data_IF_549104300975
#
_entry.id   IF_549104300975
#
_cell.length_a   1.000
_cell.length_b   1.000
_cell.length_c   1.000
_cell.angle_alpha   90.00
_cell.angle_beta   90.00
_cell.angle_gamma   90.00
#
_symmetry.space_group_name_H-M   'P 1'
#
loop_
_entity.id
_entity.type
_entity.pdbx_description
1 polymer ?
#
# COMPACT_ATOMS: atom_id res chain seq x y z
N UNK A 1 30.96 -31.94 -49.49
CA UNK A 1 31.42 -32.98 -49.12
C UNK A 1 31.21 -32.48 -47.10
N UNK A 2 31.78 -33.43 -46.62
CA UNK A 2 30.53 -34.07 -45.60
C UNK A 2 30.68 -33.45 -44.14
N UNK A 3 29.39 -33.92 -43.40
CA UNK A 3 29.09 -33.96 -42.50
C UNK A 3 30.06 -34.74 -41.24
N UNK A 4 30.34 -33.98 -40.04
CA UNK A 4 30.76 -34.49 -39.02
C UNK A 4 30.43 -34.42 -37.53
N UNK A 5 29.75 -35.44 -36.98
CA UNK A 5 28.54 -35.70 -36.36
C UNK A 5 29.77 -36.08 -34.89
N UNK A 6 28.85 -36.24 -33.59
CA UNK A 6 29.20 -36.60 -32.17
C UNK A 6 30.15 -35.86 -31.10
N UNK A 7 29.43 -35.45 -30.15
CA UNK A 7 29.47 -36.64 -28.76
C UNK A 7 29.06 -36.09 -27.66
N UNK A 8 27.99 -36.74 -27.28
CA UNK A 8 27.16 -36.35 -25.92
C UNK A 8 28.61 -36.72 -24.96
N UNK A 9 28.30 -36.09 -23.93
CA UNK A 9 29.09 -36.68 -22.41
C UNK A 9 27.88 -37.20 -21.63
N UNK A 10 28.64 -38.53 -20.94
CA UNK A 10 27.76 -39.21 -20.38
C UNK A 10 27.71 -38.61 -18.46
N UNK A 11 26.45 -38.93 -18.40
CA UNK A 11 25.85 -38.46 -17.03
C UNK A 11 26.76 -39.89 -15.73
N UNK A 12 27.28 -39.16 -14.68
CA UNK A 12 28.21 -39.84 -13.53
C UNK A 12 26.77 -39.42 -12.42
N UNK A 13 26.55 -40.68 -12.16
CA UNK A 13 25.50 -40.80 -10.86
C UNK A 13 26.62 -41.04 -9.91
N UNK A 14 26.10 -39.91 -8.97
CA UNK A 14 26.91 -40.09 -7.68
C UNK A 14 25.96 -40.64 -6.28
N UNK A 15 25.93 -41.63 -6.10
CA UNK A 15 25.15 -42.11 -4.79
C UNK A 15 25.83 -41.72 -3.41
N UNK A 16 24.81 -40.89 -3.00
CA UNK A 16 25.65 -40.53 -1.71
C UNK A 16 24.79 -41.37 -0.36
N UNK A 17 25.60 -42.07 0.19
CA UNK A 17 25.05 -42.55 1.42
C UNK A 17 24.94 -41.93 2.49
N UNK A 18 23.76 -41.96 2.59
CA UNK A 18 23.18 -41.22 4.25
C UNK A 18 23.28 -41.96 5.45
N UNK A 19 23.46 -41.93 6.23
CA UNK A 19 23.56 -42.34 7.85
C UNK A 19 22.34 -42.21 8.30
N UNK A 20 22.23 -43.11 9.35
CA UNK A 20 20.93 -42.42 10.07
C UNK A 20 21.50 -41.61 11.23
N UNK A 21 21.08 -40.17 11.80
CA UNK A 21 21.44 -40.14 13.05
C UNK A 21 20.11 -40.04 13.83
N UNK A 22 20.08 -40.74 15.22
CA UNK A 22 19.08 -40.89 16.61
C UNK A 22 18.62 -39.28 16.79
N UNK A 23 17.52 -39.60 17.06
CA UNK A 23 16.98 -38.06 17.33
C UNK A 23 17.44 -37.78 19.10
N UNK A 24 18.15 -36.50 18.81
CA UNK A 24 18.30 -36.39 20.82
C UNK A 24 17.16 -35.80 21.05
N UNK A 25 16.06 -36.45 22.07
CA UNK A 25 15.13 -35.87 23.05
C UNK A 25 15.16 -33.94 23.41
N UNK A 26 15.52 -33.00 23.50
CA UNK A 26 15.82 -32.18 24.55
C UNK A 26 14.41 -31.72 24.77
N UNK A 27 13.67 -32.02 25.90
CA UNK A 27 12.52 -31.62 26.20
C UNK A 27 12.84 -29.83 26.38
N UNK A 28 12.29 -28.79 26.01
CA UNK A 28 12.36 -27.28 26.13
C UNK A 28 11.12 -27.14 26.51
N UNK A 29 10.78 -26.72 28.14
CA UNK A 29 9.47 -26.07 28.78
C UNK A 29 9.57 -25.02 28.39
N UNK A 30 8.51 -24.77 27.22
CA UNK A 30 7.83 -23.49 26.78
C UNK A 30 6.48 -23.40 27.70
N UNK A 31 7.03 -21.91 28.72
CA UNK A 31 5.67 -21.37 29.30
C UNK A 31 5.57 -20.46 28.02
N UNK A 32 3.76 -21.04 28.04
CA UNK A 32 3.37 -20.72 27.22
C UNK A 32 2.72 -19.14 27.73
N UNK A 33 3.03 -18.12 27.42
CA UNK A 33 2.60 -16.70 27.54
C UNK A 33 1.39 -16.66 26.81
N UNK A 34 0.33 -16.70 27.40
CA UNK A 34 -1.22 -16.60 26.71
C UNK A 34 -1.00 -14.88 25.74
N UNK A 35 -0.73 -15.14 24.49
CA UNK A 35 -0.92 -14.25 23.48
C UNK A 35 -2.33 -13.56 23.61
N UNK A 36 -2.74 -12.97 24.21
CA UNK A 36 -3.67 -12.59 23.76
C UNK A 36 -4.07 -12.00 22.28
N UNK A 37 -4.77 -12.33 21.77
CA UNK A 37 -5.22 -12.23 19.90
C UNK A 37 -6.01 -11.25 20.26
N UNK A 38 -6.18 -9.89 19.55
CA UNK A 38 -7.73 -9.43 19.37
C UNK A 38 -8.54 -10.07 18.42
N UNK A 39 -9.36 -10.33 19.16
CA UNK A 39 -10.69 -10.91 18.39
C UNK A 39 -11.01 -10.86 17.08
N UNK A 40 -10.11 -10.67 16.03
CA UNK A 40 -10.39 -10.53 14.74
C UNK A 40 -12.46 -10.49 14.46
N UNK A 41 -12.60 -9.52 14.69
CA UNK A 41 -13.93 -9.47 14.72
C UNK A 41 -14.51 -9.69 12.98
N UNK A 42 -14.51 -10.80 12.91
CA UNK A 42 -15.29 -11.30 11.38
C UNK A 42 -16.52 -10.63 11.43
N UNK A 43 -16.49 -9.38 10.61
CA UNK A 43 -18.20 -8.94 10.02
C UNK A 43 -18.63 -10.34 9.67
N UNK A 44 -19.33 -10.88 10.45
CA UNK A 44 -20.73 -12.05 10.39
C UNK A 44 -20.56 -11.84 8.77
N UNK A 45 -21.16 -13.05 8.14
CA UNK A 45 -21.46 -13.26 6.45
C UNK A 45 -23.10 -12.35 6.52
N UNK A 46 -23.34 -11.22 7.07
CA UNK A 46 -24.43 -10.43 7.26
C UNK A 46 -24.70 -9.91 6.03
N UNK A 47 -25.45 -11.10 5.15
CA UNK A 47 -25.82 -10.56 3.50
C UNK A 47 -25.67 -9.41 3.38
N UNK A 48 -24.85 -9.01 2.28
CA UNK A 48 -24.77 -7.94 1.16
C UNK A 48 -25.92 -7.61 1.09
N UNK A 49 -26.30 -6.53 1.02
CA UNK A 49 -28.06 -6.25 0.68
C UNK A 49 -27.63 -6.40 -0.91
N UNK A 50 -28.62 -7.36 -1.44
CA UNK A 50 -28.86 -7.21 -2.89
C UNK A 50 -29.19 -6.12 -3.84
N UNK A 51 -29.53 -5.04 -3.13
CA UNK A 51 -29.13 -3.96 -3.33
C UNK A 51 -28.31 -2.40 -2.44
N UNK A 52 -27.17 -2.73 -2.31
CA UNK A 52 -26.24 -1.65 -1.57
C UNK A 52 -26.94 0.26 -2.15
N UNK A 53 -27.84 0.72 -1.71
CA UNK A 53 -28.00 2.21 -2.07
C UNK A 53 -27.10 3.00 -1.70
N UNK A 54 -26.54 3.77 -2.78
CA UNK A 54 -25.45 5.01 -2.13
C UNK A 54 -26.25 5.48 -1.58
N UNK A 55 -25.67 5.95 -0.36
CA UNK A 55 -26.09 6.32 1.29
C UNK A 55 -25.39 7.47 1.08
N UNK A 56 -26.25 8.57 1.80
CA UNK A 56 -25.73 10.20 1.88
C UNK A 56 -25.14 10.54 3.54
N UNK A 57 -23.43 10.80 3.33
CA UNK A 57 -22.91 11.28 4.63
C UNK A 57 -23.35 12.03 5.11
N UNK A 58 -23.85 12.05 6.58
CA UNK A 58 -23.83 12.87 7.54
C UNK A 58 -22.86 14.05 7.80
N UNK A 59 -23.46 15.19 7.98
CA UNK A 59 -22.60 16.49 8.16
C UNK A 59 -21.44 16.70 8.78
N UNK A 60 -21.47 15.82 10.15
CA UNK A 60 -21.12 15.70 11.56
C UNK A 60 -19.93 14.54 11.46
N UNK A 61 -19.96 13.82 10.66
CA UNK A 61 -18.76 12.89 10.44
C UNK A 61 -17.56 13.34 11.14
N UNK A 62 -16.75 12.80 12.25
CA UNK A 62 -15.76 13.62 12.58
C UNK A 62 -14.71 12.71 11.87
N UNK A 63 -14.72 11.44 11.73
CA UNK A 63 -12.97 10.69 11.82
C UNK A 63 -13.80 9.26 10.82
N UNK A 64 -12.51 8.69 10.15
CA UNK A 64 -12.93 7.56 9.56
C UNK A 64 -12.98 6.12 10.05
N UNK A 65 -12.83 6.21 12.09
CA UNK A 65 -13.67 5.24 12.44
C UNK A 65 -14.82 5.62 12.77
N UNK A 66 -15.47 6.44 12.90
CA UNK A 66 -16.90 6.84 13.16
C UNK A 66 -17.43 6.47 11.24
N UNK A 67 -16.74 7.03 10.35
CA UNK A 67 -17.46 6.61 8.56
C UNK A 67 -17.16 5.07 8.92
N UNK A 68 -16.43 4.32 9.31
CA UNK A 68 -16.26 2.79 8.98
C UNK A 68 -17.76 2.43 9.56
N UNK A 69 -17.73 2.48 10.96
CA UNK A 69 -18.71 2.18 11.74
C UNK A 69 -20.21 2.12 11.49
N UNK A 70 -20.48 3.51 10.90
CA UNK A 70 -22.11 4.07 10.91
C UNK A 70 -21.95 3.33 8.91
N UNK A 71 -21.12 3.59 7.82
CA UNK A 71 -21.43 3.67 6.71
C UNK A 71 -19.93 2.56 6.67
N UNK A 72 -20.00 0.87 6.36
CA UNK A 72 -19.12 -0.01 5.96
C UNK A 72 -19.37 0.00 4.51
N UNK A 73 -20.11 0.24 3.78
CA UNK A 73 -20.12 0.84 2.65
C UNK A 73 -19.73 1.96 1.93
N UNK A 74 -19.02 2.77 3.12
CA UNK A 74 -18.86 4.28 2.52
C UNK A 74 -20.24 5.23 2.22
N UNK A 75 -20.08 6.47 2.15
CA UNK A 75 -21.13 7.34 1.87
C UNK A 75 -20.39 8.54 1.00
N UNK A 76 -20.99 9.53 0.19
CA UNK A 76 -21.26 10.22 -0.48
C UNK A 76 -22.43 11.36 -0.63
N UNK A 77 -21.73 12.63 -0.51
CA UNK A 77 -22.77 13.83 -0.65
C UNK A 77 -22.91 13.99 -2.30
N UNK A 78 -22.36 13.33 -2.98
CA UNK A 78 -22.36 13.27 -4.86
C UNK A 78 -23.25 12.21 -5.00
N UNK A 79 -24.23 12.00 -5.66
CA UNK A 79 -25.34 11.29 -6.13
C UNK A 79 -24.56 9.99 -6.70
N UNK A 80 -24.29 9.14 -6.61
CA UNK A 80 -23.71 7.84 -7.68
C UNK A 80 -21.82 7.38 -7.43
N UNK A 81 -21.93 7.07 -6.10
CA UNK A 81 -20.74 5.45 -6.01
C UNK A 81 -20.74 4.58 -6.12
N UNK A 82 -20.03 3.24 -6.23
CA UNK A 82 -20.25 2.36 -6.13
C UNK A 82 -19.90 1.80 -4.85
N UNK A 83 -21.29 1.72 -4.04
CA UNK A 83 -21.67 0.89 -2.57
C UNK A 83 -20.48 -0.15 -2.40
N UNK A 84 -20.95 -1.09 -3.51
CA UNK A 84 -20.07 -2.67 -3.19
C UNK A 84 -18.58 -2.50 -3.55
N UNK A 85 -18.20 -1.55 -4.52
CA UNK A 85 -16.40 -1.37 -4.60
C UNK A 85 -16.03 -0.83 -3.05
N UNK A 86 -17.14 -0.08 -2.35
CA UNK A 86 -16.72 0.76 -1.44
C UNK A 86 -16.53 0.04 0.33
N UNK A 87 -17.33 -1.24 0.07
CA UNK A 87 -17.53 -2.48 0.90
C UNK A 87 -16.13 -3.53 1.24
N UNK A 88 -15.93 -3.06 -0.45
CA UNK A 88 -14.87 -3.98 -0.55
C UNK A 88 -13.31 -3.53 0.06
N UNK A 89 -13.31 -2.41 -0.33
CA UNK A 89 -12.30 -1.10 0.18
C UNK A 89 -12.03 -1.12 1.86
N UNK A 90 -13.18 -1.36 2.39
CA UNK A 90 -12.96 -1.36 3.71
C UNK A 90 -13.00 -2.51 4.50
N UNK A 91 -13.12 -3.57 3.88
CA UNK A 91 -13.39 -5.48 4.09
C UNK A 91 -11.51 -5.58 4.76
N UNK A 92 -11.78 -6.21 5.73
CA UNK A 92 -10.71 -6.75 6.47
C UNK A 92 -10.08 -8.01 5.90
N UNK A 93 -9.23 -8.56 4.56
CA UNK A 93 -9.26 -9.75 4.21
C UNK A 93 -8.86 -10.97 5.12
N UNK A 94 -9.51 -12.31 4.66
CA UNK A 94 -9.80 -13.06 5.66
C UNK A 94 -8.19 -13.64 5.51
N UNK A 95 -7.12 -14.27 6.59
CA UNK A 95 -6.10 -15.01 5.80
C UNK A 95 -5.84 -15.64 5.12
N UNK A 96 -5.28 -16.30 4.43
CA UNK A 96 -4.95 -17.54 3.61
C UNK A 96 -4.75 -18.72 4.63
N UNK A 97 -5.40 -20.25 4.03
CA UNK A 97 -5.02 -21.19 4.69
C UNK A 97 -3.74 -21.98 4.09
N UNK A 98 -3.46 -21.31 2.95
CA UNK A 98 -2.53 -21.91 1.83
C UNK A 98 -1.30 -21.50 1.74
N UNK A 99 -1.13 -20.36 2.47
CA UNK A 99 0.08 -19.46 1.86
C UNK A 99 -0.38 -18.46 0.76
N UNK A 100 0.52 -17.18 0.91
CA UNK A 100 0.34 -16.04 0.23
C UNK A 100 1.06 -16.11 -0.91
N UNK A 101 0.16 -16.38 -2.21
CA UNK A 101 0.51 -16.29 -3.83
C UNK A 101 1.33 -14.59 -3.91
N UNK A 102 2.36 -14.66 -4.72
CA UNK A 102 2.57 -13.16 -4.97
C UNK A 102 2.71 -13.03 -6.52
N UNK A 103 1.96 -12.21 -6.75
CA UNK A 103 1.83 -11.85 -8.19
C UNK A 103 3.02 -11.17 -8.98
N UNK A 104 3.50 -11.09 -10.13
CA UNK A 104 4.50 -10.37 -10.50
C UNK A 104 4.21 -9.83 -11.80
N UNK A 105 4.67 -9.07 -12.61
CA UNK A 105 3.86 -8.33 -14.07
C UNK A 105 3.69 -9.20 -14.58
N UNK A 106 3.68 -10.70 -15.08
CA UNK A 106 3.00 -11.40 -16.12
C UNK A 106 1.42 -11.49 -15.56
N UNK A 107 1.76 -12.15 -13.98
CA UNK A 107 0.27 -12.05 -13.52
C UNK A 107 -1.06 -11.43 -13.76
N UNK A 108 -0.02 -9.42 -13.38
CA UNK A 108 -1.19 -8.69 -13.94
C UNK A 108 -1.37 -8.36 -15.11
N UNK A 109 -0.37 -8.31 -16.30
CA UNK A 109 -0.47 -8.77 -17.72
C UNK A 109 -2.12 -9.50 -17.50
N UNK A 110 -2.08 -10.55 -17.00
CA UNK A 110 -3.05 -11.73 -17.18
C UNK A 110 -4.48 -11.49 -16.28
N UNK A 111 -4.48 -10.65 -15.22
CA UNK A 111 -5.35 -10.13 -14.80
C UNK A 111 -6.46 -9.22 -15.16
N UNK A 112 -5.43 -8.21 -16.17
CA UNK A 112 -5.81 -6.94 -17.19
C UNK A 112 -6.60 -7.45 -18.39
N UNK A 113 -6.37 -8.27 -19.00
CA UNK A 113 -6.75 -8.91 -19.97
C UNK A 113 -7.88 -10.10 -19.72
N UNK A 114 -8.07 -10.42 -18.84
CA UNK A 114 -9.59 -11.04 -18.63
C UNK A 114 -10.49 -10.22 -17.34
N UNK A 115 -9.77 -9.00 -17.21
CA UNK A 115 -10.93 -8.07 -17.00
C UNK A 115 -12.32 -7.88 -17.20
N UNK A 116 -13.71 -8.07 -16.96
CA UNK A 116 -15.07 -7.81 -17.96
C UNK A 116 -14.93 -6.63 -18.61
N UNK A 117 -15.04 -6.68 -19.84
CA UNK A 117 -15.45 -5.53 -20.70
C UNK A 117 -17.13 -4.99 -20.29
N UNK A 118 -17.10 -4.01 -20.00
CA UNK A 118 -18.38 -3.18 -19.20
C UNK A 118 -18.06 -3.07 -17.92
N UNK A 119 -16.92 -3.24 -17.30
CA UNK A 119 -16.52 -3.42 -15.83
C UNK A 119 -15.95 -1.94 -15.95
N UNK A 120 -16.70 -0.74 -15.01
CA UNK A 120 -15.62 0.62 -14.97
C UNK A 120 -16.60 1.73 -15.11
N UNK A 121 -18.44 1.27 -15.36
CA UNK A 121 -19.56 1.71 -15.59
C UNK A 121 -20.09 2.05 -14.14
N UNK A 122 -20.03 3.37 -13.81
CA UNK A 122 -20.52 3.71 -12.47
C UNK A 122 -21.37 2.90 -11.85
N UNK A 123 -20.96 2.60 -10.56
CA UNK A 123 -22.00 1.43 -9.74
C UNK A 123 -22.44 0.12 -9.74
N UNK A 124 -21.48 -0.29 -11.32
CA UNK A 124 -21.75 -1.73 -11.74
C UNK A 124 -20.88 -2.76 -11.18
N UNK A 125 -20.10 -2.91 -9.73
CA UNK A 125 -18.82 -3.35 -9.48
C UNK A 125 -19.27 -4.62 -9.10
N UNK A 126 -20.88 -4.77 -8.83
CA UNK A 126 -21.72 -6.02 -8.08
C UNK A 126 -22.08 -6.73 -8.78
N UNK A 127 -22.25 -6.36 -10.40
CA UNK A 127 -22.97 -6.87 -11.48
C UNK A 127 -21.59 -8.46 -11.88
N UNK A 128 -20.38 -7.48 -11.72
CA UNK A 128 -19.37 -8.82 -12.02
C UNK A 128 -18.86 -9.66 -10.78
N UNK A 129 -19.18 -9.24 -9.69
CA UNK A 129 -19.00 -9.95 -8.76
C UNK A 129 -18.38 -11.86 -8.69
N UNK A 130 -18.82 -12.51 -9.21
CA UNK A 130 -18.62 -14.02 -9.49
C UNK A 130 -17.23 -14.14 -11.00
N UNK A 131 -17.37 -12.99 -11.45
CA UNK A 131 -16.27 -13.09 -12.30
C UNK A 131 -15.21 -12.61 -11.85
N UNK A 132 -14.85 -11.59 -11.29
CA UNK A 132 -14.39 -11.11 -10.30
C UNK A 132 -13.44 -11.96 -9.19
N UNK A 133 -13.94 -12.60 -8.59
CA UNK A 133 -13.95 -13.82 -7.84
C UNK A 133 -13.46 -14.96 -8.02
N UNK A 134 -13.65 -15.19 -9.48
CA UNK A 134 -13.00 -16.15 -10.21
C UNK A 134 -11.53 -15.59 -10.38
N UNK A 135 -10.76 -14.37 -10.79
CA UNK A 135 -10.01 -14.04 -10.92
C UNK A 135 -9.16 -14.07 -9.85
N UNK A 136 -9.53 -13.91 -8.83
CA UNK A 136 -9.17 -13.77 -7.39
C UNK A 136 -9.84 -12.27 -6.47
N UNK A 137 -10.59 -11.41 -6.93
CA UNK A 137 -10.90 -10.56 -6.13
C UNK A 137 -11.30 -11.32 -4.93
N UNK A 138 -11.18 -10.24 -3.83
CA UNK A 138 -11.33 -10.66 -2.15
C UNK A 138 -10.23 -11.53 -1.66
N UNK A 139 -9.32 -12.15 -2.05
CA UNK A 139 -8.59 -13.17 -1.91
C UNK A 139 -7.06 -12.14 -1.11
N UNK A 140 -6.56 -12.95 -0.73
CA UNK A 140 -5.01 -12.19 0.14
C UNK A 140 -4.14 -13.01 -1.17
N UNK A 141 -3.19 -11.67 -1.37
CA UNK A 141 -1.96 -11.75 -2.32
C UNK A 141 -1.18 -11.17 -2.00
N UNK A 142 -0.08 -11.16 -2.57
CA UNK A 142 1.46 -10.49 -2.37
C UNK A 142 1.73 -9.76 -3.56
N UNK A 143 2.96 -8.77 -3.57
CA UNK A 143 3.32 -8.43 -4.52
C UNK A 143 4.96 -8.14 -3.76
N UNK A 144 5.57 -8.42 -4.51
CA UNK A 144 7.48 -8.28 -4.57
C UNK A 144 7.45 -7.25 -5.72
N UNK A 145 8.05 -6.16 -5.80
CA UNK A 145 8.47 -4.78 -6.43
C UNK A 145 9.09 -4.25 -5.89
N UNK A 146 9.28 -2.97 -6.65
CA UNK A 146 10.05 -1.84 -6.39
C UNK A 146 9.03 -0.52 -5.72
N UNK A 147 9.16 0.12 -5.23
CA UNK A 147 8.82 1.36 -4.61
C UNK A 147 8.63 2.69 -5.67
N UNK A 148 7.76 3.08 -6.22
CA UNK A 148 8.01 3.78 -6.96
C UNK A 148 8.06 5.65 -6.42
N UNK A 149 6.65 5.37 -5.82
CA UNK A 149 6.15 6.72 -5.44
C UNK A 149 5.60 6.30 -3.95
N UNK A 150 4.94 6.97 -3.13
CA UNK A 150 4.03 7.04 -2.63
C UNK A 150 3.25 8.64 -1.98
N UNK A 151 1.69 8.53 -1.75
CA UNK A 151 1.19 9.81 -1.61
C UNK A 151 0.27 9.93 -0.75
N UNK A 152 -0.56 10.65 -0.16
CA UNK A 152 -2.12 10.48 0.62
C UNK A 152 -2.61 10.75 -0.82
N UNK A 153 -3.88 10.28 -0.81
CA UNK A 153 -5.00 10.59 -1.52
C UNK A 153 -5.79 11.63 -1.41
N UNK A 154 -6.77 12.32 -1.81
CA UNK A 154 -7.94 12.83 -1.99
C UNK A 154 -9.30 12.58 -1.17
N UNK A 155 -9.87 13.26 -0.77
CA UNK A 155 -11.37 12.22 -0.25
C UNK A 155 -11.77 11.84 -0.95
N UNK A 156 -12.41 10.08 -0.75
CA UNK A 156 -12.98 9.36 -1.33
C UNK A 156 -14.25 8.94 -0.78
N UNK A 157 -15.11 8.52 -1.21
CA UNK A 157 -16.63 7.68 -0.98
C UNK A 157 -16.32 6.86 0.20
N UNK A 158 -15.19 5.94 0.04
CA UNK A 158 -15.14 4.94 0.81
C UNK A 158 -14.48 5.22 2.61
N UNK A 159 -14.18 6.91 2.07
CA UNK A 159 -13.57 7.15 3.70
C UNK A 159 -14.63 8.50 4.13
N UNK A 160 -15.83 8.52 3.63
CA UNK A 160 -16.62 9.16 3.84
C UNK A 160 -16.52 10.55 3.47
N UNK A 161 -16.12 10.97 2.38
CA UNK A 161 -15.49 12.43 2.03
C UNK A 161 -14.48 12.88 3.02
N UNK A 162 -14.06 12.54 3.94
CA UNK A 162 -13.02 12.86 4.80
C UNK A 162 -12.07 13.21 4.37
N UNK A 163 -11.47 14.21 4.79
CA UNK A 163 -9.92 14.82 4.25
C UNK A 163 -9.01 14.47 6.02
N UNK A 164 -7.65 14.29 5.76
CA UNK A 164 -7.34 14.10 6.63
C UNK A 164 -7.16 16.12 7.62
N UNK A 165 -7.10 15.75 8.78
CA UNK A 165 -6.70 17.12 9.72
C UNK A 165 -5.45 17.56 9.39
N UNK A 166 -4.51 16.81 8.98
CA UNK A 166 -3.23 17.52 8.37
C UNK A 166 -2.32 17.05 7.38
N UNK A 167 -1.42 17.25 6.90
CA UNK A 167 -0.57 16.67 5.81
C UNK A 167 -0.60 15.69 5.27
N UNK A 168 -0.71 14.57 7.05
CA UNK A 168 -0.51 13.44 6.42
C UNK A 168 -1.06 11.91 6.63
N UNK A 169 -2.46 12.74 6.33
CA UNK A 169 -3.58 12.31 5.81
C UNK A 169 -4.40 11.01 6.49
N UNK A 170 -4.89 11.66 7.72
CA UNK A 170 -5.43 10.53 8.90
C UNK A 170 -6.59 10.17 8.18
N UNK A 171 -7.78 10.88 7.89
CA UNK A 171 -8.60 10.17 6.99
C UNK A 171 -8.67 9.39 5.77
N UNK A 172 -7.52 9.99 4.96
CA UNK A 172 -7.41 9.17 3.50
C UNK A 172 -6.34 8.64 2.97
N UNK A 173 -6.32 7.32 2.00
CA UNK A 173 -5.97 6.13 1.56
C UNK A 173 -4.04 6.94 1.38
N UNK A 174 -3.50 6.11 1.64
CA UNK A 174 -2.21 6.43 0.99
C UNK A 174 -1.74 5.60 -0.53
N UNK A 175 -2.11 6.36 -1.72
CA UNK A 175 -1.56 5.40 -2.75
C UNK A 175 -0.09 5.46 -3.00
N UNK A 176 0.30 4.21 -2.94
CA UNK A 176 1.62 3.34 -3.31
C UNK A 176 1.47 3.07 -4.73
N UNK A 177 2.73 3.14 -5.48
CA UNK A 177 2.86 3.13 -6.78
C UNK A 177 4.45 1.96 -6.36
N UNK A 178 3.90 0.85 -6.93
CA UNK A 178 5.02 -0.54 -6.95
C UNK A 178 4.90 -0.76 -8.50
N UNK A 179 6.41 -1.19 -8.67
CA UNK A 179 6.73 -1.38 -10.49
C UNK A 179 7.96 -2.32 -10.30
N UNK A 180 8.13 -2.67 -11.60
CA UNK A 180 9.11 -4.02 -11.53
C UNK A 180 10.34 -3.74 -12.40
N UNK A 181 9.81 -3.14 -12.63
CA UNK A 181 11.72 -2.00 -13.44
C UNK A 181 12.44 -1.53 -12.36
N UNK A 182 13.59 -1.80 -12.00
CA UNK A 182 14.92 -1.72 -11.50
C UNK A 182 15.57 -0.40 -11.64
N UNK A 183 15.11 -0.09 -12.94
CA UNK A 183 16.22 1.23 -13.29
C UNK A 183 15.26 2.44 -13.19
N UNK A 184 13.63 2.26 -13.41
CA UNK A 184 12.88 2.99 -12.49
C UNK A 184 12.77 2.81 -11.30
N UNK A 185 13.31 2.54 -10.41
CA UNK A 185 13.34 2.27 -9.35
C UNK A 185 14.62 3.32 -9.02
N UNK A 186 15.56 2.94 -9.44
CA UNK A 186 16.67 3.66 -8.96
C UNK A 186 16.67 5.15 -9.50
N UNK A 187 15.78 5.76 -10.38
CA UNK A 187 15.32 6.78 -11.08
C UNK A 187 14.54 7.73 -9.76
N UNK A 188 13.84 7.16 -9.00
CA UNK A 188 13.20 7.38 -8.22
C UNK A 188 13.71 6.95 -6.84
N UNK A 189 14.43 6.55 -6.21
CA UNK A 189 15.99 7.00 -5.63
C UNK A 189 16.44 8.01 -5.42
N UNK A 190 17.03 8.21 -6.92
CA UNK A 190 17.65 9.56 -6.88
C UNK A 190 17.11 10.73 -6.92
N UNK A 191 15.73 10.61 -7.04
CA UNK A 191 14.86 11.91 -7.80
C UNK A 191 13.71 11.83 -6.18
N UNK A 192 14.00 12.15 -5.14
CA UNK A 192 12.67 11.87 -4.48
C UNK A 192 11.51 13.15 -4.05
N UNK A 193 12.22 14.10 -5.16
CA UNK A 193 10.86 15.00 -5.13
C UNK A 193 10.19 14.87 -6.10
N UNK A 194 10.38 13.89 -7.47
CA UNK A 194 9.76 13.12 -8.49
C UNK A 194 9.22 14.32 -9.07
N UNK A 195 9.85 14.70 -10.34
CA UNK A 195 9.68 15.43 -11.16
C UNK A 195 8.44 15.34 -12.30
N UNK A 196 7.83 15.70 -12.41
CA UNK A 196 6.60 15.41 -12.97
C UNK A 196 6.28 14.49 -14.23
N UNK A 197 7.47 14.66 -15.46
CA UNK A 197 7.73 13.87 -16.27
C UNK A 197 7.99 12.50 -16.27
N UNK A 198 8.93 12.40 -14.22
CA UNK A 198 9.14 11.11 -14.05
C UNK A 198 8.32 10.60 -13.21
N UNK A 199 7.33 11.41 -12.76
CA UNK A 199 6.43 10.83 -11.46
C UNK A 199 5.33 10.03 -12.40
N UNK A 200 5.41 10.93 -13.62
CA UNK A 200 4.16 10.28 -14.53
C UNK A 200 4.82 8.92 -15.39
N UNK A 201 6.00 8.89 -15.18
CA UNK A 201 6.06 7.49 -16.23
C UNK A 201 6.53 7.02 -15.11
N UNK A 202 6.46 6.54 -13.68
CA UNK A 202 6.83 5.95 -12.45
C UNK A 202 4.95 5.35 -12.50
N UNK A 203 4.17 5.99 -12.33
CA UNK A 203 2.76 5.91 -12.06
C UNK A 203 2.33 5.53 -13.28
N UNK A 204 2.37 5.59 -14.86
CA UNK A 204 2.05 4.61 -15.75
C UNK A 204 2.60 3.07 -15.70
N UNK A 205 3.84 2.54 -15.00
CA UNK A 205 4.49 1.72 -15.20
C UNK A 205 4.04 1.00 -13.50
N UNK A 206 3.60 1.67 -12.59
CA UNK A 206 3.26 1.29 -11.24
C UNK A 206 1.28 0.11 -10.68
N UNK A 207 1.27 -0.43 -10.40
CA UNK A 207 0.44 -1.30 -9.54
C UNK A 207 -0.06 -0.55 -8.23
N UNK A 208 -0.97 0.08 -8.39
CA UNK A 208 -1.24 0.80 -7.10
C UNK A 208 -1.88 -0.49 -5.62
N UNK A 209 -0.65 -0.20 -4.86
CA UNK A 209 -1.32 -1.04 -3.04
C UNK A 209 -1.84 0.71 -2.52
N UNK A 210 -2.84 -0.06 -1.02
CA UNK A 210 -3.86 1.14 -0.95
C UNK A 210 -3.16 0.38 1.11
N UNK A 211 -2.69 1.63 1.41
CA UNK A 211 -2.63 1.70 3.52
C UNK A 211 -4.11 2.23 3.47
N UNK A 212 -5.11 1.36 3.46
CA UNK A 212 -6.76 2.60 4.60
C UNK A 212 -6.05 3.03 5.99
N UNK A 213 -6.90 4.41 6.12
CA UNK A 213 -6.99 4.72 7.40
C UNK A 213 -7.03 3.92 8.83
N UNK A 214 -8.44 3.19 8.21
CA UNK A 214 -8.58 1.76 9.44
C UNK A 214 -7.54 0.77 9.61
N UNK A 215 -6.97 0.34 8.40
CA UNK A 215 -5.86 -0.56 8.93
C UNK A 215 -4.94 -0.07 9.55
N UNK A 216 -4.19 1.31 9.25
CA UNK A 216 -2.99 1.87 9.41
C UNK A 216 -3.03 2.32 11.16
N UNK A 217 -4.63 2.47 11.62
CA UNK A 217 -4.81 2.78 12.69
C UNK A 217 -4.96 1.60 13.85
N UNK A 218 -5.35 0.50 13.25
CA UNK A 218 -5.86 -0.40 14.29
C UNK A 218 -5.03 -1.77 14.66
N UNK A 219 -4.35 -1.85 13.21
CA UNK A 219 -3.11 -2.64 13.00
C UNK A 219 -1.89 -2.09 13.51
N UNK A 220 -2.08 -1.30 12.99
CA UNK A 220 0.01 -1.05 12.69
C UNK A 220 0.06 0.11 13.29
N UNK A 221 -0.56 0.23 14.39
CA UNK A 221 -0.30 1.37 15.49
C UNK A 221 0.16 2.74 15.31
N UNK A 222 -0.38 3.27 14.46
CA UNK A 222 0.26 4.12 13.94
C UNK A 222 1.66 4.51 13.06
N UNK A 223 2.16 3.53 13.06
CA UNK A 223 3.84 3.13 12.42
C UNK A 223 3.66 3.45 10.72
N UNK A 224 2.26 2.82 10.29
CA UNK A 224 2.64 3.06 8.90
C UNK A 224 2.04 4.68 8.61
N UNK A 225 3.59 5.89 7.97
CA UNK A 225 3.04 7.25 8.28
C UNK A 225 3.55 6.80 6.47
N UNK A 226 3.32 8.78 5.64
CA UNK A 226 4.79 9.30 4.71
C UNK A 226 5.60 9.15 5.01
N UNK A 227 6.39 9.32 5.97
CA UNK A 227 7.64 10.01 6.39
C UNK A 227 7.99 8.38 6.89
N UNK A 228 7.59 7.20 7.48
CA UNK A 228 8.01 5.88 7.21
C UNK A 228 8.37 4.74 6.04
N UNK A 229 7.77 5.56 4.61
CA UNK A 229 7.65 5.23 3.10
C UNK A 229 8.99 5.70 2.62
N UNK A 230 9.59 6.85 3.10
CA UNK A 230 10.62 7.63 2.87
C UNK A 230 11.94 6.60 2.42
N UNK A 231 12.41 5.96 3.25
CA UNK A 231 13.42 5.16 3.95
C UNK A 231 13.76 3.83 2.85
N UNK A 232 12.17 3.34 2.06
CA UNK A 232 12.01 2.41 0.96
C UNK A 232 11.53 3.02 -0.37
N UNK A 233 11.69 4.29 -0.38
CA UNK A 233 11.81 4.98 -1.98
C UNK A 233 12.64 4.30 -2.92
N UNK A 234 12.48 3.85 -4.07
CA UNK A 234 13.03 2.81 -4.76
C UNK A 234 14.27 1.55 -4.57
N UNK A 235 13.37 0.67 -3.30
CA UNK A 235 13.66 0.11 -3.01
C UNK A 235 12.97 -1.34 -2.97
N UNK A 236 13.48 -2.26 -2.91
CA UNK A 236 12.49 -3.45 -3.45
C UNK A 236 12.12 -3.63 -1.73
N UNK A 237 10.26 -3.95 -2.53
CA UNK A 237 9.34 -4.05 -1.12
C UNK A 237 8.36 -5.12 -1.27
N UNK A 238 8.12 -6.17 -0.31
CA UNK A 238 6.93 -6.78 -0.19
C UNK A 238 6.29 -6.86 0.65
N UNK A 239 4.89 -6.68 -0.50
CA UNK A 239 3.46 -6.35 -0.29
C UNK A 239 2.49 -7.36 0.25
N UNK A 240 1.69 -7.43 1.12
CA UNK A 240 0.90 -8.40 1.44
C UNK A 240 -1.01 -7.30 1.28
N UNK A 241 -2.38 -7.65 0.69
CA UNK A 241 -3.46 -7.43 0.55
C UNK A 241 -4.39 -8.06 0.18
N UNK A 242 -5.29 -7.39 0.08
CA UNK A 242 -6.32 -8.28 -0.59
C UNK A 242 -6.23 -7.82 -1.94
N UNK A 243 -6.52 -8.99 -2.87
CA UNK A 243 -6.35 -8.23 -4.49
C UNK A 243 -8.25 -8.09 -4.77
N UNK A 244 -8.22 -6.38 -4.99
CA UNK A 244 -9.19 -5.48 -5.51
C UNK A 244 -9.35 -5.03 -6.94
N UNK A 245 -10.36 -4.99 -7.76
CA UNK A 245 -10.63 -4.16 -8.77
C UNK A 245 -11.17 -2.87 -8.55
N UNK A 246 -10.22 -1.75 -8.72
CA UNK A 246 -10.91 -0.16 -9.00
C UNK A 246 -11.30 -0.22 -10.23
N UNK A 247 -12.63 -0.14 -9.77
CA UNK A 247 -13.29 -0.20 -11.17
C UNK A 247 -14.08 1.03 -11.69
N UNK A 248 -13.56 1.91 -10.81
CA UNK A 248 -13.64 3.44 -11.17
C UNK A 248 -12.84 4.21 -11.93
N UNK A 249 -11.82 3.47 -12.58
CA UNK A 249 -10.77 3.35 -12.71
C UNK A 249 -10.54 2.94 -13.99
N UNK A 250 -11.24 1.88 -14.28
CA UNK A 250 -11.51 0.96 -15.40
C UNK A 250 -11.75 1.98 -16.75
N UNK A 251 -10.86 2.88 -17.11
CA UNK A 251 -10.96 3.41 -18.53
C UNK A 251 -9.30 4.08 -18.92
N UNK A 252 -9.45 3.77 -20.40
CA UNK A 252 -8.26 4.40 -20.88
C UNK A 252 -7.49 5.47 -20.43
N UNK A 253 -7.67 6.49 -20.52
CA UNK A 253 -7.55 7.73 -19.35
C UNK A 253 -7.30 7.34 -17.79
N UNK A 254 -7.15 6.30 -17.56
CA UNK A 254 -6.74 5.67 -16.33
C UNK A 254 -5.57 4.98 -15.82
N UNK A 255 -6.07 3.80 -16.95
CA UNK A 255 -5.37 1.89 -16.90
C UNK A 255 -4.50 2.43 -18.23
N UNK A 256 -3.42 2.17 -18.14
CA UNK A 256 -2.77 1.97 -18.95
C UNK A 256 -2.38 0.76 -19.76
N UNK A 257 -3.03 0.22 -19.09
CA UNK A 257 -3.32 -1.98 -19.62
C UNK A 257 -4.48 -1.51 -20.73
N UNK A 258 -5.75 -0.29 -20.82
CA UNK A 258 -6.43 -0.66 -21.91
C UNK A 258 -5.69 -0.01 -22.85
N UNK A 259 -6.27 -0.65 -23.82
CA UNK A 259 -6.44 0.30 -25.36
C UNK A 259 -7.40 1.69 -25.51
N UNK A 260 -6.79 2.18 -25.74
CA UNK A 260 -7.60 3.69 -25.89
C UNK A 260 -6.64 5.08 -27.20
N UNK A 261 -7.73 6.17 -27.33
CA UNK A 261 -6.43 7.15 -28.16
C UNK A 261 -5.35 7.44 -27.72
N UNK A 262 -4.30 8.23 -28.18
CA UNK A 262 -3.17 8.70 -27.84
C UNK A 262 -3.77 9.76 -26.71
N UNK A 263 -4.51 10.66 -26.64
CA UNK A 263 -4.59 11.69 -26.07
C UNK A 263 -5.29 10.75 -24.19
N UNK A 264 -6.36 9.87 -24.82
CA UNK A 264 -6.89 8.86 -23.18
C UNK A 264 -5.27 8.53 -22.56
N UNK A 265 -4.15 7.69 -23.24
CA UNK A 265 -3.09 7.39 -23.16
C UNK A 265 -1.93 8.34 -22.17
N UNK A 266 -2.03 9.36 -22.76
CA UNK A 266 -1.50 10.29 -22.20
C UNK A 266 -2.15 10.57 -21.16
N UNK A 267 -3.21 10.37 -20.40
CA UNK A 267 -3.69 10.58 -19.08
C UNK A 267 -3.52 9.16 -18.22
N UNK A 268 -3.29 8.15 -18.59
CA UNK A 268 -3.75 6.94 -18.07
C UNK A 268 -1.88 7.63 -16.86
N UNK A 269 -2.38 6.68 -15.66
CA UNK A 269 -1.81 6.89 -14.58
C UNK A 269 -1.41 5.45 -13.49
N UNK A 270 -2.09 4.49 -13.85
CA UNK A 270 -1.64 3.32 -13.81
C UNK A 270 -1.41 2.55 -14.49
N UNK A 271 -0.24 1.43 -14.24
CA UNK A 271 -0.22 -0.17 -14.83
C UNK A 271 -1.28 -0.68 -14.92
N UNK A 272 -2.30 -0.77 -14.21
CA UNK A 272 -3.23 -2.59 -13.89
C UNK A 272 -4.23 -1.06 -13.42
N UNK A 273 -5.50 -2.13 -13.12
CA UNK A 273 -7.16 -1.44 -12.32
C UNK A 273 -7.13 -2.64 -11.18
N UNK A 274 -6.14 -3.53 -11.48
CA UNK A 274 -5.98 -4.31 -10.55
C UNK A 274 -5.05 -3.59 -9.27
N UNK A 275 -5.14 -4.08 -8.08
CA UNK A 275 -4.72 -3.16 -6.71
C UNK A 275 -4.61 -4.10 -5.70
N UNK A 276 -3.67 -3.56 -4.62
CA UNK A 276 -3.65 -4.56 -3.63
C UNK A 276 -4.59 -3.60 -2.07
N UNK A 277 -5.44 -3.45 -2.23
CA UNK A 277 -6.68 -2.77 -0.98
C UNK A 277 -7.14 -3.48 -0.74
N UNK A 278 -7.16 -3.53 0.98
CA UNK A 278 -6.20 -2.99 2.04
C UNK A 278 -5.22 -4.02 1.90
N UNK A 279 -3.96 -2.92 2.09
CA UNK A 279 -2.44 -3.51 2.28
C UNK A 279 -2.72 -3.92 3.91
N UNK A 280 -2.03 -5.29 4.18
CA UNK A 280 -2.26 -5.83 5.83
C UNK A 280 -0.48 -6.01 5.99
N UNK A 281 0.32 -5.90 5.05
CA UNK A 281 1.64 -5.86 5.46
C UNK A 281 2.38 -5.40 4.44
N UNK A 282 3.78 -4.95 4.94
CA UNK A 282 4.23 -4.23 4.16
C UNK A 282 6.20 -3.96 4.53
N UNK A 283 6.61 -4.56 4.10
CA UNK A 283 8.17 -4.54 4.12
C UNK A 283 9.59 -4.29 3.17
N UNK A 284 10.20 -3.55 3.46
CA UNK A 284 11.37 -3.53 2.86
C UNK A 284 12.41 -4.12 2.36
N UNK A 285 13.18 -4.00 1.51
CA UNK A 285 14.56 -4.88 1.52
C UNK A 285 15.56 -4.26 1.91
N UNK A 286 16.12 -4.20 3.02
CA UNK A 286 17.37 -4.28 3.65
C UNK A 286 18.62 -4.03 3.06
N UNK A 287 18.81 -5.16 2.13
CA UNK A 287 20.16 -5.76 1.03
C UNK A 287 19.85 -5.39 -0.53
N UNK A 288 18.59 -5.01 -0.75
CA UNK A 288 18.39 -4.68 -2.47
C UNK A 288 18.49 -6.08 -3.00
N UNK A 289 18.29 -7.21 -2.85
CA UNK A 289 18.57 -8.57 -3.05
C UNK A 289 17.57 -9.31 -2.87
N UNK A 290 16.62 -9.19 -2.16
CA UNK A 290 15.94 -10.00 -1.42
C UNK A 290 15.27 -10.70 -1.99
N UNK A 291 14.87 -12.39 -2.00
CA UNK A 291 13.78 -13.28 -2.66
C UNK A 291 12.48 -13.65 -1.50
N UNK A 292 11.22 -13.69 -1.89
CA UNK A 292 10.11 -13.87 -1.34
C UNK A 292 11.08 -14.62 0.15
N UNK A 293 11.66 -15.43 0.59
CA UNK A 293 11.74 -16.19 2.11
C UNK A 293 13.40 -15.37 2.18
N UNK A 294 13.87 -14.00 1.53
CA UNK A 294 14.86 -13.38 2.63
C UNK A 294 14.71 -13.15 3.86
N UNK A 295 15.70 -13.58 4.71
CA UNK A 295 15.53 -12.61 6.38
C UNK A 295 16.15 -11.42 6.46
N UNK A 296 16.13 -10.53 4.88
CA UNK A 296 16.32 -8.95 4.52
C UNK A 296 15.30 -7.95 4.91
N UNK A 297 13.91 -8.79 4.97
CA UNK A 297 12.80 -8.18 4.96
C UNK A 297 12.39 -7.72 6.25
N UNK A 298 12.52 -6.38 6.09
CA UNK A 298 12.23 -5.01 7.05
C UNK A 298 10.71 -4.39 7.42
N UNK A 299 9.73 -4.96 7.82
CA UNK A 299 8.63 -4.58 8.44
C UNK A 299 8.83 -2.76 8.44
N UNK A 300 7.61 -2.41 7.79
CA UNK A 300 7.64 -0.65 7.64
C UNK A 300 7.55 0.09 9.32
N UNK A 301 8.60 0.89 9.10
CA UNK A 301 8.40 1.70 10.67
C UNK A 301 9.31 0.98 11.52
N UNK A 302 9.99 -0.28 11.25
CA UNK A 302 11.35 -0.70 12.33
C UNK A 302 12.73 -0.34 11.37
N UNK A 303 12.89 1.20 12.58
CA UNK A 303 14.71 1.36 11.60
C UNK A 303 15.58 -0.10 12.23
N UNK A 304 16.03 -1.03 11.01
CA UNK A 304 17.11 -1.90 10.88
C UNK A 304 18.04 -1.27 12.01
N UNK A 305 18.63 -2.09 12.85
CA UNK A 305 19.78 -2.05 13.72
C UNK A 305 20.73 -1.91 13.25
N UNK A 306 20.97 -0.87 12.76
CA UNK A 306 22.70 -1.23 11.48
C UNK A 306 23.15 -0.37 11.16
N UNK A 307 22.79 1.29 11.13
CA UNK A 307 23.74 2.02 10.77
C UNK A 307 24.05 3.32 11.94
N UNK A 308 24.30 3.02 13.22
CA UNK A 308 24.81 3.89 13.82
C UNK A 308 26.36 3.96 13.56
N UNK A 309 26.76 4.83 12.32
CA UNK A 309 27.85 5.90 11.78
C UNK A 309 28.22 6.42 13.08
N UNK A 310 29.22 5.92 13.81
CA UNK A 310 30.28 6.74 15.53
C UNK A 310 30.22 7.78 15.04
N UNK A 311 29.81 8.89 15.13
CA UNK A 311 29.77 10.56 15.66
C UNK A 311 29.88 10.44 16.82
N UNK A 312 31.36 9.79 16.93
CA UNK A 312 31.81 10.25 18.61
C UNK A 312 31.95 11.77 18.91
N UNK A 313 31.10 12.76 18.15
CA UNK A 313 31.64 14.38 18.80
C UNK A 313 31.40 14.37 20.54
N UNK A 314 32.53 14.22 21.44
CA UNK A 314 32.47 14.66 22.24
C UNK A 314 32.57 15.73 23.12
N UNK A 315 31.07 16.06 23.67
CA UNK A 315 30.96 17.59 24.21
C UNK A 315 31.44 17.05 25.66
N UNK A 316 32.58 17.79 26.11
CA UNK A 316 33.14 18.49 27.29
C UNK A 316 31.53 19.57 27.92
N UNK A 317 31.48 19.02 29.26
CA UNK A 317 30.53 19.77 30.00
C UNK A 317 31.47 20.81 29.92
N UNK A 318 31.36 22.31 30.00
CA UNK A 318 31.95 23.30 30.88
C UNK A 318 30.53 24.14 31.19
N UNK A 319 30.47 24.35 32.51
CA UNK A 319 30.00 24.83 33.44
C UNK A 319 29.09 26.60 32.87
N UNK A 320 27.75 27.01 32.89
CA UNK A 320 27.52 28.15 32.82
C UNK A 320 27.92 28.86 34.32
N UNK A 321 28.40 30.16 34.55
CA UNK A 321 28.03 31.01 35.82
C UNK A 321 26.29 31.98 35.15
N UNK A 322 26.32 31.67 36.78
CA UNK A 322 24.97 32.43 36.91
C UNK A 322 25.15 34.03 36.86
N UNK A 323 24.04 34.58 36.18
CA UNK A 323 24.19 36.36 36.11
C UNK A 323 22.59 36.69 35.38
N UNK A 324 22.19 36.90 36.59
CA UNK A 324 20.30 37.89 36.33
C UNK A 324 20.67 39.26 35.28
N UNK A 325 19.69 39.94 35.00
CA UNK A 325 18.60 41.15 35.26
C UNK A 325 17.56 41.03 34.63
N UNK A 326 16.41 41.86 34.90
CA UNK A 326 15.47 41.74 34.43
C UNK A 326 15.67 43.18 33.67
N UNK A 327 14.56 43.45 32.57
CA UNK A 327 13.80 44.72 32.21
C UNK A 327 12.91 44.48 31.09
N UNK A 328 11.97 44.86 31.69
CA UNK A 328 10.53 46.14 30.85
C UNK A 328 9.96 45.41 29.82
N UNK A 329 8.65 45.60 29.63
CA UNK A 329 7.73 45.17 28.33
C UNK A 329 7.72 46.88 27.60
N UNK A 330 7.65 47.39 26.43
CA UNK A 330 5.98 48.23 26.43
C UNK A 330 5.55 47.42 25.51
N UNK A 331 4.25 47.55 25.22
CA UNK A 331 3.21 47.28 24.46
C UNK A 331 3.49 47.79 23.23
N UNK A 332 3.08 47.40 21.91
CA UNK A 332 2.63 48.94 20.53
C UNK A 332 0.75 47.74 20.37
N UNK A 333 0.30 48.75 20.09
CA UNK A 333 -1.17 49.55 19.73
C UNK A 333 -1.11 48.47 18.10
N UNK A 334 -2.07 48.01 17.96
CA UNK A 334 -3.34 47.59 16.69
C UNK A 334 -3.35 48.85 16.25
N UNK A 335 -3.22 48.62 14.48
CA UNK A 335 -3.96 49.49 13.74
C UNK A 335 -4.40 48.53 12.67
N UNK A 336 -5.67 48.82 12.60
CA UNK A 336 -7.03 48.35 11.91
C UNK A 336 -6.54 48.77 10.79
N UNK A 337 -6.67 47.58 9.03
CA UNK A 337 -6.90 48.45 8.17
C UNK A 337 -7.81 47.65 7.19
N UNK A 338 -9.12 48.24 7.43
CA UNK A 338 -10.20 48.29 6.31
C UNK A 338 -9.36 48.44 4.69
N UNK A 339 -9.79 47.52 4.14
CA UNK A 339 -9.88 47.55 2.46
C UNK A 339 -11.46 47.37 1.63
N UNK A 340 -11.78 48.86 1.24
CA UNK A 340 -12.87 48.86 0.15
C UNK A 340 -12.94 48.28 -0.63
N UNK A 341 -14.57 47.66 -0.92
CA UNK A 341 -14.98 47.00 -2.24
C UNK A 341 -15.15 47.85 -3.30
N UNK A 342 -14.91 47.06 -4.63
CA UNK A 342 -14.83 48.05 -5.95
C UNK A 342 -16.08 46.80 -6.45
N UNK A 343 -17.33 47.54 -7.17
CA UNK A 343 -18.14 47.08 -8.14
C UNK A 343 -17.81 45.99 -8.77
#
# INVERSE_FOLDING_TARGET
MPLDTSSSPTAKTFTRHVAPFAPLALALLMNAVPSSSPASGSLSDEEIPDKVTAMRCEENIADFEECHNNYPTGCSKAAGYDAYLNYLKNETPSPTTGGITFLDQPAFDNLNAHTPSGLGQRNNHADFKDQLERLGEGSQRGLIGYLYYFQATGAESSNCELTGPDKEGGNVDFHIGIGFDSVLAGQAKENPKLEPSLKKKLQQNSVIVEMTPYYRAHFQDGIWTLANLKPALGHKVKVVGQLLVDSEHNRPSDNCALDGTSAQKNHCWRYSVWELHPVTEFEYCSSDSCTEDSADWVPLGIQSAGSHGTDKSAHTNEAAPEGGKSSENPSRTSSHRSKPASK
#
